data_IF_142838261349
#
_entry.id   IF_142838261349
#
_cell.length_a   1.000
_cell.length_b   1.000
_cell.length_c   1.000
_cell.angle_alpha   90.00
_cell.angle_beta   90.00
_cell.angle_gamma   90.00
#
_symmetry.space_group_name_H-M   'P 1'
#
loop_
_entity.id
_entity.type
_entity.pdbx_description
1 polymer ?
#
# COMPACT_ATOMS: atom_id res chain seq x y z
N UNK A 1 -10.85 -4.20 -4.81
CA UNK A 1 -9.73 -3.37 -4.90
C UNK A 1 -8.52 -3.95 -5.33
N UNK A 2 -7.62 -3.75 -6.46
CA UNK A 2 -6.12 -3.41 -5.94
C UNK A 2 -5.46 -2.51 -6.00
N UNK A 3 -4.21 -3.12 -5.54
CA UNK A 3 -3.79 -1.90 -4.65
C UNK A 3 -3.20 -0.77 -5.83
N UNK A 4 -2.77 -0.72 -7.24
CA UNK A 4 -2.81 -0.19 -8.02
C UNK A 4 -4.13 0.69 -8.60
N UNK A 5 -5.13 0.33 -7.91
CA UNK A 5 -6.78 0.98 -8.00
C UNK A 5 -6.82 1.94 -6.84
N UNK A 6 -6.54 1.45 -5.94
CA UNK A 6 -6.14 2.11 -4.55
C UNK A 6 -5.48 3.21 -4.37
N UNK A 7 -4.16 2.81 -4.99
CA UNK A 7 -3.13 4.01 -4.67
C UNK A 7 -3.72 5.46 -6.00
N UNK A 8 -4.35 4.92 -6.92
CA UNK A 8 -4.69 6.15 -8.15
C UNK A 8 -5.98 6.55 -7.17
N UNK A 9 -6.83 5.91 -6.93
CA UNK A 9 -8.15 6.65 -6.64
C UNK A 9 -7.84 7.67 -5.12
N UNK A 10 -6.75 7.09 -4.32
CA UNK A 10 -6.80 8.57 -3.23
C UNK A 10 -5.64 9.60 -3.82
N UNK A 11 -4.86 9.16 -4.73
CA UNK A 11 -4.65 10.73 -4.91
C UNK A 11 -5.19 11.46 -6.09
N UNK A 12 -6.07 10.77 -6.90
CA UNK A 12 -7.29 11.46 -7.76
C UNK A 12 -7.81 12.52 -6.73
N UNK A 13 -8.05 12.38 -5.46
CA UNK A 13 -8.56 13.00 -4.24
C UNK A 13 -7.90 13.68 -3.62
N UNK A 14 -6.83 13.61 -3.86
CA UNK A 14 -5.36 14.21 -2.91
C UNK A 14 -4.51 14.92 -2.91
N UNK A 15 -3.52 15.53 -2.37
CA UNK A 15 -2.48 16.22 -2.83
C UNK A 15 -1.31 14.84 -2.71
N UNK A 16 0.33 15.09 -3.12
CA UNK A 16 1.19 14.30 -3.02
C UNK A 16 1.91 13.97 -2.01
N UNK A 17 1.53 15.42 -0.87
CA UNK A 17 2.10 15.28 0.21
C UNK A 17 1.19 14.19 1.29
N UNK A 18 0.43 14.08 0.98
CA UNK A 18 -0.67 13.00 1.75
C UNK A 18 -0.11 11.65 1.88
N UNK A 19 -0.10 10.76 3.05
CA UNK A 19 0.21 9.49 3.51
C UNK A 19 -0.90 8.66 3.10
N UNK A 20 -1.07 7.38 2.33
CA UNK A 20 -2.13 6.44 2.06
C UNK A 20 -2.79 6.30 3.66
N UNK A 21 -3.96 6.23 3.51
CA UNK A 21 -4.15 5.05 4.45
C UNK A 21 -4.26 3.63 4.54
N UNK A 22 -4.08 3.54 6.10
CA UNK A 22 -3.85 2.06 5.73
C UNK A 22 -4.99 1.34 5.78
N UNK A 23 -4.16 0.01 4.56
CA UNK A 23 -5.55 -1.25 4.14
C UNK A 23 -5.75 -1.55 5.03
N UNK A 24 -7.24 -2.13 5.22
CA UNK A 24 -7.95 -2.92 6.60
C UNK A 24 -8.58 -4.11 5.14
N UNK A 25 -8.47 -5.57 5.61
CA UNK A 25 -9.08 -6.49 4.73
C UNK A 25 -10.05 -6.77 5.58
N UNK A 26 -11.10 -7.73 4.67
CA UNK A 26 -12.26 -7.76 5.73
C UNK A 26 -12.48 -9.49 6.58
N UNK A 27 -11.22 -9.88 6.84
CA UNK A 27 -10.51 -10.74 8.18
C UNK A 27 -9.95 -10.51 9.43
N UNK A 28 -10.01 -8.78 8.98
CA UNK A 28 -9.06 -7.94 9.72
C UNK A 28 -7.98 -8.16 10.06
N UNK A 29 -7.30 -8.33 9.07
CA UNK A 29 -5.47 -7.96 8.70
C UNK A 29 -5.38 -6.25 8.12
N UNK A 30 -4.88 -5.94 8.90
CA UNK A 30 -4.10 -4.32 8.36
C UNK A 30 -2.37 -4.31 7.65
N UNK A 31 -2.33 -3.20 6.60
CA UNK A 31 -0.96 -2.97 6.44
C UNK A 31 -1.04 -1.69 5.48
N UNK A 32 -0.24 -0.66 6.18
CA UNK A 32 0.28 0.39 5.65
C UNK A 32 1.05 0.14 3.76
N UNK A 33 0.37 0.85 3.09
CA UNK A 33 1.33 1.05 1.91
C UNK A 33 1.56 2.19 1.49
N UNK A 34 2.85 2.70 0.96
CA UNK A 34 2.92 3.98 0.46
C UNK A 34 3.76 3.76 -0.36
N UNK A 35 3.82 4.92 -1.45
CA UNK A 35 4.49 5.14 -2.39
C UNK A 35 5.34 6.95 -2.40
N UNK A 36 5.69 6.91 -3.12
CA UNK A 36 6.58 8.18 -3.96
C UNK A 36 7.95 8.77 -3.19
N UNK A 37 8.66 9.82 -3.22
CA UNK A 37 9.52 10.08 -2.97
C UNK A 37 10.22 10.32 -1.79
N UNK A 38 11.35 9.36 -1.57
CA UNK A 38 11.63 9.04 -0.41
C UNK A 38 11.26 7.60 0.34
N UNK A 39 10.36 7.28 -0.39
CA UNK A 39 9.11 5.50 -0.28
C UNK A 39 10.35 4.54 -1.01
N UNK A 40 10.61 3.27 -0.33
CA UNK A 40 10.95 2.67 -1.33
C UNK A 40 9.86 1.63 -2.27
N UNK A 41 9.50 2.20 -3.22
CA UNK A 41 8.27 2.13 -4.29
C UNK A 41 9.16 2.23 -5.70
N UNK A 42 8.68 1.94 -6.80
CA UNK A 42 8.88 2.36 -8.16
C UNK A 42 7.64 2.34 -8.73
N UNK A 43 7.42 3.45 -9.44
CA UNK A 43 8.41 4.81 -9.13
C UNK A 43 8.63 5.09 -8.16
N UNK A 44 9.60 6.02 -7.89
CA UNK A 44 10.14 7.21 -6.42
C UNK A 44 9.01 8.50 -6.37
N UNK A 45 7.76 8.57 -7.32
CA UNK A 45 7.00 9.61 -7.35
C UNK A 45 5.70 9.51 -7.34
N UNK A 46 4.80 10.25 -7.03
CA UNK A 46 3.13 10.45 -7.49
C UNK A 46 3.02 10.28 -8.90
N UNK A 47 2.41 8.86 -9.41
CA UNK A 47 2.16 8.62 -10.84
C UNK A 47 1.13 9.74 -11.53
N UNK A 48 1.06 10.69 -11.82
CA UNK A 48 0.34 11.62 -12.83
C UNK A 48 -0.33 10.65 -13.39
N UNK A 49 -1.66 11.67 -13.92
CA UNK A 49 -3.11 10.80 -14.95
C UNK A 49 -2.37 10.48 -15.95
N UNK A 50 -1.31 11.22 -16.65
CA UNK A 50 -1.49 11.13 -17.83
C UNK A 50 -0.39 9.98 -18.13
N UNK A 51 0.29 9.36 -17.38
CA UNK A 51 1.63 8.63 -16.67
C UNK A 51 0.63 7.28 -16.60
N UNK A 52 -0.80 7.88 -15.85
CA UNK A 52 -1.12 6.28 -15.56
C UNK A 52 -2.03 6.33 -17.18
N UNK A 53 -2.68 7.07 -17.80
CA UNK A 53 -3.14 6.58 -19.18
C UNK A 53 -2.33 6.17 -19.69
N UNK A 54 -1.30 6.21 -19.90
CA UNK A 54 -0.20 5.93 -20.85
C UNK A 54 0.93 4.46 -20.37
N UNK A 55 -0.47 4.02 -18.92
CA UNK A 55 -0.16 2.62 -18.86
C UNK A 55 1.07 2.42 -17.38
N UNK A 56 1.07 3.28 -17.22
CA UNK A 56 2.16 3.29 -16.03
C UNK A 56 1.84 2.77 -14.40
N UNK A 57 2.13 2.36 -13.90
CA UNK A 57 1.66 1.55 -12.34
C UNK A 57 3.01 1.64 -11.57
N UNK A 58 2.55 1.54 -10.10
CA UNK A 58 3.68 0.58 -8.88
C UNK A 58 3.92 -0.49 -9.41
N UNK A 59 5.03 -1.04 -9.63
CA UNK A 59 5.74 -2.32 -10.10
C UNK A 59 6.23 -2.73 -8.43
N UNK A 60 6.62 -1.97 -8.02
CA UNK A 60 6.77 -2.23 -5.91
C UNK A 60 6.21 -1.37 -5.44
N UNK A 61 5.91 -1.32 -4.13
CA UNK A 61 5.33 -0.50 -3.45
C UNK A 61 6.16 -0.75 -1.88
N UNK A 62 6.01 0.72 -0.75
CA UNK A 62 6.77 0.24 0.54
C UNK A 62 6.02 -0.63 1.40
N UNK A 63 5.55 -1.57 1.84
CA UNK A 63 4.92 -1.76 3.14
C UNK A 63 4.90 -1.59 4.22
N UNK A 64 4.33 -1.07 5.50
CA UNK A 64 4.56 -1.76 7.10
C UNK A 64 3.52 -2.10 7.85
N UNK A 65 3.95 -1.34 9.27
CA UNK A 65 3.09 -1.69 10.27
C UNK A 65 1.80 -2.24 9.90
N UNK A 66 2.28 -3.78 10.21
CA UNK A 66 1.13 -4.96 10.35
C UNK A 66 0.56 -5.40 11.16
N UNK A 67 -0.77 -5.74 11.67
CA UNK A 67 -1.18 -6.09 12.71
C UNK A 67 -1.01 -7.55 12.66
N UNK A 68 -0.95 -8.37 12.19
CA UNK A 68 -0.05 -9.96 12.18
C UNK A 68 0.60 -9.84 10.77
N UNK A 69 1.66 -11.26 11.33
CA UNK A 69 2.95 -11.36 10.70
C UNK A 69 2.08 -11.83 9.23
N UNK A 70 3.00 -11.50 8.17
CA UNK A 70 2.54 -12.08 6.55
C UNK A 70 3.62 -12.83 6.11
N UNK A 71 3.83 -14.02 6.04
CA UNK A 71 4.82 -15.28 5.70
C UNK A 71 5.43 -14.71 4.49
N UNK A 72 4.89 -14.31 2.87
CA UNK A 72 5.06 -13.49 1.99
C UNK A 72 5.84 -12.53 2.21
N UNK A 73 5.61 -11.37 3.31
CA UNK A 73 6.37 -10.01 3.05
C UNK A 73 7.56 -10.56 4.02
N UNK A 74 8.19 -11.16 4.25
CA UNK A 74 9.65 -11.35 5.38
C UNK A 74 10.58 -11.56 4.32
N UNK A 75 10.79 -11.67 3.01
CA UNK A 75 12.06 -11.69 2.49
C UNK A 75 12.12 -10.23 2.26
N UNK A 76 11.35 -9.42 2.46
CA UNK A 76 11.68 -7.83 2.01
C UNK A 76 11.39 -7.12 3.53
N UNK A 77 11.24 -7.57 4.63
CA UNK A 77 11.63 -6.84 5.77
C UNK A 77 13.07 -6.14 6.03
N UNK A 78 13.42 -4.99 6.14
CA UNK A 78 14.31 -4.35 6.56
C UNK A 78 14.97 -4.71 7.84
N UNK A 79 14.14 -5.58 9.14
CA UNK A 79 14.66 -5.80 10.48
C UNK A 79 13.55 -6.92 10.18
N UNK A 80 14.44 -8.73 10.32
CA UNK A 80 13.91 -9.10 10.06
C UNK A 80 13.41 -10.39 11.64
N UNK A 81 13.90 -9.44 12.71
CA UNK A 81 13.46 -9.69 14.09
C UNK A 81 12.21 -8.85 14.54
N UNK A 82 12.06 -7.90 14.01
CA UNK A 82 10.79 -6.68 14.04
C UNK A 82 9.63 -6.86 13.70
N UNK A 83 9.06 -8.16 12.63
CA UNK A 83 7.86 -8.22 11.70
C UNK A 83 7.51 -7.10 11.47
N UNK A 84 6.22 -7.08 12.47
CA UNK A 84 5.16 -5.70 12.71
C UNK A 84 5.59 -4.96 12.65
N UNK A 85 6.74 -4.32 12.84
CA UNK A 85 7.21 -2.66 13.16
C UNK A 85 8.16 -2.17 12.14
N UNK A 86 8.10 -2.97 10.74
CA UNK A 86 9.49 -2.87 10.46
C UNK A 86 8.76 -2.35 8.82
N UNK A 87 9.97 -2.04 7.67
CA UNK A 87 9.65 -1.53 6.84
C UNK A 87 9.81 -2.81 6.10
N UNK A 88 8.78 -3.16 4.91
CA UNK A 88 9.14 -3.90 4.12
C UNK A 88 9.06 -3.32 2.42
N UNK A 89 10.17 -3.08 2.02
CA UNK A 89 11.57 -2.58 1.03
C UNK A 89 10.72 -3.25 0.01
N UNK A 90 10.28 -2.02 -1.22
CA UNK A 90 9.85 -2.40 -2.54
C UNK A 90 9.29 -3.94 -2.98
N UNK A 91 8.24 -4.19 -2.10
CA UNK A 91 7.40 -5.36 -2.17
C UNK A 91 6.73 -4.85 -3.78
N UNK A 92 6.81 -6.04 -4.23
CA UNK A 92 5.86 -6.21 -5.67
C UNK A 92 4.60 -5.74 -5.79
N UNK A 93 3.75 -5.06 -6.48
CA UNK A 93 2.92 -4.39 -6.17
C UNK A 93 1.73 -5.86 -6.69
N UNK A 94 1.91 -6.92 -7.31
CA UNK A 94 1.19 -7.91 -7.86
C UNK A 94 1.19 -9.22 -6.51
N UNK A 95 1.90 -8.96 -5.73
CA UNK A 95 2.25 -9.95 -4.25
C UNK A 95 1.37 -9.22 -3.04
N UNK A 96 1.27 -8.25 -2.70
CA UNK A 96 0.53 -7.36 -2.10
C UNK A 96 -1.46 -7.46 -2.75
N UNK A 97 -1.36 -7.58 -3.91
CA UNK A 97 -2.72 -7.85 -4.49
C UNK A 97 -3.23 -9.21 -4.28
N UNK A 98 -1.96 -10.20 -4.23
CA UNK A 98 -2.07 -12.13 -3.73
C UNK A 98 -2.84 -11.71 -2.24
N UNK A 99 -2.03 -11.18 -1.15
CA UNK A 99 -2.21 -11.22 -0.23
C UNK A 99 -3.53 -10.35 0.58
N UNK A 100 -3.54 -9.35 -0.23
CA UNK A 100 -5.12 -8.68 0.15
C UNK A 100 -6.53 -9.69 -0.34
N UNK A 101 -5.96 -10.38 -1.56
CA UNK A 101 -7.22 -11.31 -1.95
C UNK A 101 -7.06 -13.09 -0.92
N UNK A 102 -6.02 -13.02 -0.26
CA UNK A 102 -6.09 -14.12 0.87
C UNK A 102 -6.82 -13.69 2.01
N UNK A 103 -6.35 -12.36 2.54
CA UNK A 103 -7.16 -11.80 3.49
C UNK A 103 -8.70 -10.99 3.30
N UNK A 104 -9.42 -12.13 2.61
CA UNK A 104 -10.92 -11.62 1.74
C UNK A 104 -10.95 -10.22 1.14
N UNK A 105 -10.20 -9.71 0.64
CA UNK A 105 -9.93 -8.27 0.05
C UNK A 105 -10.22 -7.31 0.69
N UNK A 106 -9.91 -5.57 0.66
CA UNK A 106 -10.16 -4.57 1.33
C UNK A 106 -11.54 -4.87 1.55
N UNK A 107 -11.80 -4.13 2.81
CA UNK A 107 -12.54 -4.00 3.48
C UNK A 107 -12.95 -2.71 3.23
N UNK A 108 -14.21 -2.70 2.24
CA UNK A 108 -14.83 -1.49 1.45
C UNK A 108 -15.48 -0.68 2.23
N UNK A 109 -14.44 0.09 3.37
CA UNK A 109 -14.74 1.32 3.94
C UNK A 109 -14.58 3.03 2.71
N UNK A 110 -15.43 2.95 2.64
CA UNK A 110 -15.55 4.64 1.32
C UNK A 110 -14.56 5.47 2.48
N UNK A 111 -13.74 6.13 2.01
CA UNK A 111 -12.95 7.20 3.18
C UNK A 111 -13.94 7.92 3.55
N UNK A 112 -14.20 7.35 4.83
CA UNK A 112 -15.34 8.16 5.45
C UNK A 112 -14.27 8.52 6.48
N UNK A 113 -14.14 9.81 7.03
CA UNK A 113 -13.60 10.43 8.32
C UNK A 113 -12.08 10.41 8.72
N UNK A 114 -11.44 11.13 8.04
CA UNK A 114 -10.07 12.00 8.49
C UNK A 114 -11.12 13.09 8.82
N UNK A 115 -12.22 13.06 9.79
CA UNK A 115 -12.23 14.10 10.72
C UNK A 115 -11.99 14.06 12.18
N UNK A 116 -11.14 14.23 12.70
CA UNK A 116 -10.86 15.00 14.41
C UNK A 116 -9.44 14.63 14.32
N UNK A 117 -9.25 16.09 14.20
CA UNK A 117 -8.23 16.85 15.19
C UNK A 117 -8.03 18.26 14.75
#
# INVERSE_FOLDING_TARGET
MKINEYIKAFYEKNDDIRSLPWIICKDGFRMSVQVGRGMNSIPKHIISDEEWENGKRYVCVECGVLNAEEEALKPYAEDSENLLETIYAYVPANLVDVIIKIHGGMMNEEVENNGNN
#
